data_IF_084946182840
#
_entry.id   IF_084946182840
#
_cell.length_a   1.000
_cell.length_b   1.000
_cell.length_c   1.000
_cell.angle_alpha   90.00
_cell.angle_beta   90.00
_cell.angle_gamma   90.00
#
_symmetry.space_group_name_H-M   'P 1'
#
loop_
_entity.id
_entity.type
_entity.pdbx_description
1 polymer ?
#
# COMPACT_ATOMS: atom_id res chain seq x y z
N UNK A 1 -13.77 19.19 14.57
CA UNK A 1 -12.35 18.86 14.22
C UNK A 1 -11.82 20.02 13.49
N UNK A 2 -11.16 20.78 14.89
CA UNK A 2 -11.43 22.25 14.88
C UNK A 2 -10.61 22.92 13.40
N UNK A 3 -9.14 22.40 13.08
CA UNK A 3 -8.37 23.22 12.19
C UNK A 3 -9.07 22.91 10.85
N UNK A 4 -9.71 21.50 10.84
CA UNK A 4 -10.71 21.61 9.74
C UNK A 4 -12.10 22.48 8.90
N UNK A 5 -12.66 22.39 10.45
CA UNK A 5 -13.65 23.38 10.81
C UNK A 5 -13.35 24.48 10.54
N UNK A 6 -12.71 25.26 10.91
CA UNK A 6 -12.09 26.48 10.93
C UNK A 6 -10.86 26.84 9.54
N UNK A 7 -10.99 25.77 8.54
CA UNK A 7 -10.63 26.10 7.57
C UNK A 7 -8.62 26.22 7.51
N UNK A 8 -8.40 26.05 8.92
CA UNK A 8 -6.69 25.90 9.27
C UNK A 8 -5.84 24.86 8.11
N UNK A 9 -6.93 24.22 7.67
CA UNK A 9 -6.30 22.66 7.37
C UNK A 9 -5.22 23.56 5.83
N UNK A 10 -5.56 23.99 4.99
CA UNK A 10 -5.07 24.92 4.56
C UNK A 10 -3.73 25.63 3.89
N UNK A 11 -3.72 26.21 5.49
CA UNK A 11 -2.48 27.46 5.48
C UNK A 11 -1.48 26.13 6.05
N UNK A 12 -1.76 24.68 7.11
CA UNK A 12 -0.76 24.31 6.91
C UNK A 12 -0.52 23.13 6.04
N UNK A 13 -1.45 23.07 5.38
CA UNK A 13 -0.41 22.41 3.95
C UNK A 13 0.47 23.29 2.79
N UNK A 14 0.19 24.41 3.54
CA UNK A 14 1.27 25.23 2.15
C UNK A 14 2.73 25.58 2.46
N UNK A 15 3.14 25.42 0.76
CA UNK A 15 4.20 25.08 0.85
C UNK A 15 4.63 23.93 0.65
N UNK A 16 3.77 22.83 0.88
CA UNK A 16 4.11 21.08 0.83
C UNK A 16 4.46 20.98 -0.98
N UNK A 17 5.06 20.03 -1.20
CA UNK A 17 4.99 20.11 -3.06
C UNK A 17 3.62 19.35 -3.53
N UNK A 18 3.67 20.36 -4.63
CA UNK A 18 2.09 19.61 -5.53
C UNK A 18 2.61 19.33 -6.59
N UNK A 19 1.71 17.98 -6.45
CA UNK A 19 1.53 17.20 -8.19
C UNK A 19 0.86 17.98 -9.09
N UNK A 20 1.45 18.11 -10.42
CA UNK A 20 0.94 18.74 -11.46
C UNK A 20 -0.46 18.38 -11.55
N UNK A 21 -1.00 19.16 -12.39
CA UNK A 21 -2.60 18.63 -12.71
C UNK A 21 -2.63 17.30 -13.79
N UNK A 22 -2.81 15.93 -13.47
CA UNK A 22 -3.13 15.13 -14.53
C UNK A 22 -1.69 14.51 -14.24
N UNK A 23 -0.82 14.48 -13.85
CA UNK A 23 0.88 14.00 -13.33
C UNK A 23 0.17 13.09 -12.50
N UNK A 24 0.13 11.61 -13.28
CA UNK A 24 0.31 10.81 -12.40
C UNK A 24 1.62 9.80 -11.89
N UNK A 25 1.84 8.93 -11.15
CA UNK A 25 2.93 7.69 -11.14
C UNK A 25 2.97 6.44 -12.14
N UNK A 26 3.77 6.77 -12.65
CA UNK A 26 4.07 5.63 -14.35
C UNK A 26 3.63 4.03 -13.46
N UNK A 27 3.88 4.19 -12.23
CA UNK A 27 3.25 2.69 -11.51
C UNK A 27 2.79 2.04 -10.90
N UNK A 28 1.83 3.20 -10.21
CA UNK A 28 0.52 2.97 -9.85
C UNK A 28 -0.65 4.02 -9.75
N UNK A 29 -0.61 4.69 -11.33
CA UNK A 29 -1.57 5.66 -11.27
C UNK A 29 -2.20 6.75 -10.45
N UNK A 30 -1.36 6.84 -9.59
CA UNK A 30 -1.39 7.30 -8.33
C UNK A 30 -2.48 6.56 -7.25
N UNK A 31 -2.96 5.57 -7.04
CA UNK A 31 -3.79 4.75 -6.17
C UNK A 31 -2.50 3.92 -4.94
N UNK A 32 -1.75 4.79 -4.87
CA UNK A 32 -0.64 4.57 -4.12
C UNK A 32 -0.19 2.81 -3.68
N UNK A 33 -0.67 1.98 -3.95
CA UNK A 33 -0.42 1.25 -3.82
C UNK A 33 -0.61 -0.44 -5.04
N UNK A 34 0.26 -1.22 -5.14
CA UNK A 34 0.64 -1.72 -6.16
C UNK A 34 -0.34 -3.86 -5.49
N UNK A 35 -0.63 -4.63 -6.19
CA UNK A 35 -0.54 -6.32 -5.96
C UNK A 35 0.82 -6.65 -5.64
N UNK A 36 1.05 -7.35 -3.94
CA UNK A 36 2.11 -7.79 -3.21
C UNK A 36 2.55 -8.64 -4.42
N UNK A 37 3.89 -8.31 -4.84
CA UNK A 37 5.50 -9.19 -5.77
C UNK A 37 5.01 -11.00 -5.04
N UNK A 38 5.07 -10.78 -3.53
CA UNK A 38 5.25 -11.99 -3.15
C UNK A 38 4.27 -13.51 -3.16
N UNK A 39 2.81 -13.17 -2.62
CA UNK A 39 1.83 -13.32 -2.58
C UNK A 39 0.87 -13.38 -3.68
N UNK A 40 1.37 -12.37 -4.75
CA UNK A 40 0.30 -12.01 -5.76
C UNK A 40 -0.85 -11.38 -5.36
N UNK A 41 -1.19 -10.93 -4.38
CA UNK A 41 -2.45 -10.07 -3.88
C UNK A 41 -2.96 -10.82 -2.95
N UNK A 42 -2.76 -12.36 -2.87
CA UNK A 42 -3.65 -13.03 -1.90
C UNK A 42 -3.64 -12.92 -0.58
N UNK A 43 -2.39 -12.67 -0.32
CA UNK A 43 -2.13 -12.64 1.13
C UNK A 43 -1.92 -13.90 1.97
N UNK A 44 -1.48 -14.79 0.77
CA UNK A 44 -2.14 -16.50 1.49
C UNK A 44 -0.44 -16.48 0.85
N UNK A 45 0.59 -17.31 1.62
CA UNK A 45 1.89 -18.17 0.86
C UNK A 45 1.12 -19.70 1.65
N UNK A 46 1.43 -21.06 0.33
CA UNK A 46 2.00 -22.12 0.91
C UNK A 46 3.40 -22.21 1.35
N UNK A 47 3.11 -22.56 2.60
CA UNK A 47 4.33 -23.43 3.83
C UNK A 47 4.26 -24.70 3.87
N UNK A 48 5.92 -25.33 3.88
CA UNK A 48 5.74 -26.77 4.11
C UNK A 48 5.57 -27.02 5.89
N UNK A 49 4.67 -28.15 6.07
CA UNK A 49 4.82 -28.58 7.67
C UNK A 49 6.06 -29.31 8.05
N UNK A 50 6.49 -28.77 8.90
CA UNK A 50 7.82 -29.37 9.91
C UNK A 50 7.36 -31.18 9.77
N UNK A 51 6.53 -32.12 10.05
CA UNK A 51 5.71 -32.77 9.48
C UNK A 51 5.56 -33.60 7.98
N UNK A 52 6.39 -32.84 7.64
CA UNK A 52 6.41 -33.40 6.13
C UNK A 52 5.92 -33.80 5.18
N UNK A 53 4.16 -34.30 5.59
CA UNK A 53 3.21 -34.45 4.17
C UNK A 53 2.21 -33.01 4.25
N UNK A 54 1.86 -32.40 4.60
CA UNK A 54 1.17 -31.38 5.14
C UNK A 54 1.38 -30.04 4.30
N UNK A 55 0.86 -29.11 3.42
CA UNK A 55 1.55 -28.04 3.18
C UNK A 55 0.09 -27.29 3.91
N UNK A 56 0.35 -25.89 4.76
CA UNK A 56 0.11 -24.72 5.44
C UNK A 56 -0.17 -23.90 4.58
N UNK A 57 -1.02 -22.98 4.86
CA UNK A 57 -1.79 -21.89 4.01
C UNK A 57 -1.21 -20.88 5.30
N UNK A 58 -0.05 -20.12 5.24
CA UNK A 58 0.47 -18.73 6.23
C UNK A 58 -0.09 -17.24 5.48
N UNK A 59 -0.28 -16.71 6.19
CA UNK A 59 -0.32 -14.97 5.94
C UNK A 59 1.03 -14.40 5.64
N UNK A 60 0.86 -13.63 4.28
CA UNK A 60 2.01 -12.59 3.49
C UNK A 60 3.00 -12.14 4.73
N UNK A 61 3.94 -11.78 4.95
CA UNK A 61 4.48 -10.70 6.04
C UNK A 61 4.70 -9.51 4.95
N UNK A 62 4.87 -9.43 3.94
CA UNK A 62 5.25 -8.38 2.95
C UNK A 62 4.20 -7.22 2.81
N UNK A 63 3.10 -7.81 2.72
CA UNK A 63 1.82 -7.20 2.43
C UNK A 63 0.94 -6.64 3.74
N UNK A 64 -0.17 -6.01 3.19
CA UNK A 64 -1.24 -5.83 4.53
C UNK A 64 -2.29 -6.72 4.38
N UNK A 65 -3.36 -6.36 5.19
CA UNK A 65 -4.47 -7.69 4.82
C UNK A 65 -4.98 -8.06 3.42
N UNK A 66 -5.39 -7.09 2.44
CA UNK A 66 -5.43 -6.84 1.33
C UNK A 66 -4.63 -7.48 0.35
N UNK A 67 -3.71 -7.78 0.72
CA UNK A 67 -2.63 -8.66 0.02
C UNK A 67 -1.42 -7.40 -0.98
N UNK A 68 -1.75 -6.18 -0.32
CA UNK A 68 -0.97 -4.91 -1.05
C UNK A 68 0.13 -4.51 -0.67
N UNK A 69 0.95 -3.80 -1.54
CA UNK A 69 2.62 -2.90 -1.04
C UNK A 69 1.91 -1.87 -1.62
N UNK A 70 3.15 -1.06 -0.40
CA UNK A 70 3.07 0.68 -1.47
C UNK A 70 3.99 1.06 -2.48
N UNK A 71 3.33 1.56 -3.47
CA UNK A 71 4.11 1.71 -5.05
C UNK A 71 5.78 2.15 -4.22
N UNK A 72 6.79 1.69 -4.65
CA UNK A 72 7.91 1.49 -5.09
C UNK A 72 7.93 2.76 -5.46
N UNK A 73 7.70 3.64 -6.30
CA UNK A 73 8.17 5.16 -7.30
C UNK A 73 7.47 5.67 -6.87
N UNK A 74 6.54 5.84 -5.52
CA UNK A 74 5.86 6.69 -5.43
C UNK A 74 5.22 6.99 -4.23
N UNK A 75 5.86 6.15 -3.10
CA UNK A 75 5.49 6.23 -1.47
C UNK A 75 6.69 7.22 -0.90
#
# INVERSE_FOLDING_TARGET
>A
MKIVDEGWFGDLINGLPKKKAGEVCDGCGDVKFLPCFRCNGSCKMAAAAEEGRRTVVVRCTDCNENGLVLCPLCS
#
